data_IF_952679967481
#
_entry.id   IF_952679967481
#
_cell.length_a   1.000
_cell.length_b   1.000
_cell.length_c   1.000
_cell.angle_alpha   90.00
_cell.angle_beta   90.00
_cell.angle_gamma   90.00
#
_symmetry.space_group_name_H-M   'P 1'
#
loop_
_entity.id
_entity.type
_entity.pdbx_description
1 polymer ?
#
# COMPACT_ATOMS: atom_id res chain seq x y z
N UNK A 1 8.47 -12.06 -15.65
CA UNK A 1 8.63 -12.03 -13.85
C UNK A 1 8.81 -10.23 -13.89
N UNK A 2 7.80 -9.70 -12.84
CA UNK A 2 8.29 -8.35 -12.45
C UNK A 2 9.40 -8.73 -11.54
N UNK A 3 10.44 -8.12 -11.43
CA UNK A 3 11.51 -8.63 -10.71
C UNK A 3 11.18 -7.00 -9.48
N UNK A 4 10.85 -8.01 -8.57
CA UNK A 4 11.29 -7.07 -7.03
C UNK A 4 12.61 -6.64 -7.22
N UNK A 5 12.43 -4.84 -6.29
CA UNK A 5 13.86 -4.55 -5.99
C UNK A 5 14.38 -5.07 -4.63
N UNK A 6 15.87 -4.83 -4.13
CA UNK A 6 15.96 -5.12 -2.63
C UNK A 6 16.02 -3.63 -2.58
N UNK A 7 15.61 -3.34 -0.81
CA UNK A 7 15.80 -2.18 -0.59
C UNK A 7 16.51 -2.14 1.16
N UNK A 8 17.10 -1.34 1.49
CA UNK A 8 17.71 -1.53 2.99
C UNK A 8 16.66 -1.03 3.91
N UNK A 9 16.66 -1.70 4.58
CA UNK A 9 15.44 -1.39 5.50
C UNK A 9 15.29 -0.03 6.04
N UNK A 10 16.43 0.96 6.73
CA UNK A 10 16.77 2.16 6.29
C UNK A 10 15.99 2.80 5.60
N UNK A 11 16.24 2.67 4.25
CA UNK A 11 15.61 3.39 3.09
C UNK A 11 14.42 3.34 3.18
N UNK A 12 13.92 1.90 3.17
CA UNK A 12 12.38 1.96 3.36
C UNK A 12 11.83 2.54 4.37
N UNK A 13 12.30 2.68 5.25
CA UNK A 13 11.44 3.22 6.56
C UNK A 13 11.42 5.12 6.10
N UNK A 14 12.47 5.27 5.54
CA UNK A 14 12.76 6.71 4.96
C UNK A 14 11.58 7.18 4.03
N UNK A 15 11.98 6.35 3.19
CA UNK A 15 10.57 6.41 1.90
C UNK A 15 9.39 6.94 3.17
N UNK A 16 8.86 5.81 3.53
CA UNK A 16 7.23 6.12 3.98
C UNK A 16 7.30 7.20 5.11
N UNK A 17 8.71 7.46 5.57
CA UNK A 17 8.33 9.05 6.21
C UNK A 17 8.27 10.17 5.75
N UNK A 18 9.20 9.98 4.32
CA UNK A 18 9.00 11.26 3.03
C UNK A 18 7.38 11.08 2.83
N UNK A 19 6.68 9.60 2.50
CA UNK A 19 5.56 9.96 2.62
C UNK A 19 4.83 10.59 2.81
N UNK A 20 4.77 10.17 4.52
CA UNK A 20 3.98 10.80 5.49
C UNK A 20 3.87 12.52 5.66
N UNK A 21 5.35 12.68 4.93
CA UNK A 21 5.78 14.43 5.37
C UNK A 21 5.63 15.26 4.33
N UNK A 22 5.70 14.93 3.20
CA UNK A 22 5.59 15.66 1.71
C UNK A 22 4.30 16.70 1.34
N UNK A 23 5.04 17.78 1.54
CA UNK A 23 3.88 18.50 1.01
C UNK A 23 3.24 18.72 -0.45
N UNK A 24 4.36 17.60 -0.98
CA UNK A 24 3.97 17.26 -2.75
C UNK A 24 2.68 16.43 -3.00
N UNK A 25 2.31 15.71 -2.10
CA UNK A 25 1.12 14.90 -2.03
C UNK A 25 -0.27 15.41 -1.60
N UNK A 26 -0.88 15.76 -2.34
CA UNK A 26 -1.98 16.54 -2.45
C UNK A 26 -3.14 15.76 -2.25
N UNK A 27 -3.63 15.76 -0.83
CA UNK A 27 -5.13 14.75 -0.32
C UNK A 27 -6.32 16.01 -0.57
N UNK A 28 -6.42 16.93 -1.44
CA UNK A 28 -7.64 17.31 -1.73
C UNK A 28 -7.87 17.28 -3.18
N UNK A 29 -6.88 17.14 -3.80
CA UNK A 29 -7.25 16.18 -5.33
C UNK A 29 -7.21 14.98 -5.81
N UNK A 30 -6.03 14.15 -4.71
CA UNK A 30 -6.04 12.65 -4.75
C UNK A 30 -6.39 11.83 -3.55
N UNK A 31 -6.44 11.01 -3.24
CA UNK A 31 -6.93 10.05 -2.61
C UNK A 31 -5.23 9.22 -2.41
N UNK A 32 -4.68 9.03 -1.19
CA UNK A 32 -3.50 8.03 -0.73
C UNK A 32 -4.56 7.11 -0.05
N UNK A 33 -4.50 5.57 -0.86
CA UNK A 33 -5.17 4.67 -0.19
C UNK A 33 -4.35 3.54 0.16
N UNK A 34 -4.37 2.73 1.05
CA UNK A 34 -3.50 1.51 1.25
C UNK A 34 -4.24 0.04 1.08
N UNK A 35 -3.71 -0.87 0.66
CA UNK A 35 -4.49 -2.41 0.50
C UNK A 35 -3.24 -3.11 1.60
N UNK A 36 -4.53 -4.03 1.79
CA UNK A 36 -3.56 -5.10 3.31
C UNK A 36 -4.17 -6.27 1.93
N UNK A 37 -3.31 -7.12 2.14
CA UNK A 37 -3.56 -7.88 1.26
C UNK A 37 -3.95 -9.79 1.68
N UNK A 38 -4.01 -9.40 2.98
CA UNK A 38 -4.87 -10.77 3.40
C UNK A 38 -4.56 -10.84 4.66
N UNK A 39 -3.07 -10.35 5.43
CA UNK A 39 -2.63 -10.72 6.46
C UNK A 39 -3.68 -10.46 7.82
N UNK A 40 -4.47 -9.49 8.15
CA UNK A 40 -5.13 -9.06 8.86
C UNK A 40 -6.44 -9.93 9.33
N UNK A 41 -6.75 -9.49 10.89
CA UNK A 41 -8.07 -10.14 11.47
C UNK A 41 -9.18 -9.20 11.14
N UNK A 42 -10.36 -9.98 11.43
CA UNK A 42 -11.37 -8.95 11.73
C UNK A 42 -11.73 -7.90 12.62
N UNK A 43 -11.32 -8.05 13.93
CA UNK A 43 -10.84 -6.85 14.58
C UNK A 43 -9.80 -5.87 14.53
N UNK A 44 -8.57 -5.98 13.28
CA UNK A 44 -8.05 -4.88 12.98
C UNK A 44 -8.70 -4.22 12.45
N UNK A 45 -9.60 -4.55 11.57
CA UNK A 45 -10.46 -3.37 10.32
C UNK A 45 -11.82 -2.80 11.00
N UNK A 46 -12.00 -3.75 11.80
CA UNK A 46 -13.13 -2.70 13.33
C UNK A 46 -12.67 -1.78 13.85
N UNK A 47 -10.92 -1.92 14.79
CA UNK A 47 -10.74 -0.64 15.37
C UNK A 47 -10.13 0.08 14.49
N UNK A 48 -9.48 -0.09 13.49
CA UNK A 48 -8.95 1.08 12.36
C UNK A 48 -10.82 2.15 11.22
N UNK A 49 -11.81 1.21 11.74
CA UNK A 49 -12.83 2.16 11.74
C UNK A 49 -12.92 2.93 12.46
N UNK A 50 -12.50 2.91 13.84
CA UNK A 50 -12.78 3.89 14.71
C UNK A 50 -11.88 5.26 14.90
N UNK A 51 -10.69 5.09 13.94
CA UNK A 51 -9.40 6.09 13.93
C UNK A 51 -9.72 7.02 12.67
N UNK A 52 -10.20 8.36 13.80
CA UNK A 52 -9.79 9.36 12.61
C UNK A 52 -9.70 9.66 11.65
N UNK A 53 -8.10 9.77 11.69
CA UNK A 53 -6.56 9.70 10.52
C UNK A 53 -6.89 8.68 9.44
N UNK A 54 -7.69 7.80 9.45
CA UNK A 54 -8.39 7.12 8.36
C UNK A 54 -9.87 6.58 7.54
N UNK A 55 -10.29 6.24 6.97
CA UNK A 55 -11.60 5.39 6.47
C UNK A 55 -11.21 4.10 5.77
N UNK A 56 -11.83 3.01 5.97
CA UNK A 56 -11.78 1.32 6.15
C UNK A 56 -13.13 2.20 4.41
N UNK A 57 -12.57 1.86 3.15
CA UNK A 57 -13.17 1.68 2.29
C UNK A 57 -14.31 0.34 1.76
N UNK A 58 -13.39 -0.54 2.52
CA UNK A 58 -13.27 -1.58 2.30
C UNK A 58 -12.86 -2.92 3.18
N UNK A 59 -13.46 -4.04 3.29
CA UNK A 59 -12.89 -5.42 3.94
C UNK A 59 -13.63 -6.61 3.93
N UNK A 60 -12.81 -7.50 3.15
CA UNK A 60 -13.20 -8.87 3.08
C UNK A 60 -12.06 -9.91 3.39
N UNK A 61 -12.99 -11.22 3.24
CA UNK A 61 -11.86 -12.38 3.17
C UNK A 61 -11.11 -12.56 1.53
N UNK A 62 -9.64 -12.89 2.16
CA UNK A 62 -8.65 -12.28 1.08
C UNK A 62 -8.40 -14.17 0.34
N UNK A 63 -9.09 -14.75 1.18
CA UNK A 63 -8.69 -16.37 1.07
C UNK A 63 -9.31 -16.93 0.09
N UNK A 64 -9.67 -18.34 -0.48
CA UNK A 64 -10.65 -18.85 -1.04
C UNK A 64 -12.08 -19.33 -0.05
N UNK A 65 -12.98 -18.98 -0.59
CA UNK A 65 -14.36 -18.65 -0.63
C UNK A 65 -14.54 -20.09 0.36
N UNK A 66 -14.02 -21.01 0.57
CA UNK A 66 -14.23 -22.53 1.34
C UNK A 66 -13.45 -22.30 2.47
N UNK A 67 -12.41 -21.42 2.19
CA UNK A 67 -11.67 -21.58 3.86
C UNK A 67 -12.32 -20.02 4.70
N UNK A 68 -13.10 -19.67 4.37
CA UNK A 68 -13.36 -18.37 5.28
C UNK A 68 -14.00 -18.76 6.65
N UNK A 69 -14.75 -20.61 6.29
CA UNK A 69 -14.94 -21.29 7.64
C UNK A 69 -13.86 -20.91 9.00
N UNK A 70 -12.45 -20.90 8.37
CA UNK A 70 -11.36 -20.73 9.27
C UNK A 70 -11.27 -19.49 9.69
N UNK A 71 -12.49 -18.71 10.19
CA UNK A 71 -11.82 -16.98 10.08
C UNK A 71 -11.48 -16.50 11.74
N UNK A 72 -11.20 -17.79 11.71
CA UNK A 72 -10.01 -17.17 13.22
C UNK A 72 -8.87 -17.47 12.84
N UNK A 73 -8.09 -17.45 11.46
CA UNK A 73 -6.78 -17.24 11.57
C UNK A 73 -6.96 -15.60 10.32
N UNK A 74 -5.82 -15.16 10.38
CA UNK A 74 -5.70 -13.59 9.79
C UNK A 74 -5.64 -14.19 8.51
N UNK A 75 -6.47 -13.47 7.55
CA UNK A 75 -7.02 -13.53 6.57
C UNK A 75 -8.11 -12.49 5.70
N UNK A 76 -8.37 -11.67 6.56
CA UNK A 76 -9.10 -9.85 5.62
C UNK A 76 -8.21 -9.18 5.03
N UNK A 77 -8.42 -8.81 3.58
CA UNK A 77 -8.12 -8.07 2.97
C UNK A 77 -8.80 -6.76 3.33
N UNK A 78 -8.06 -5.56 2.62
CA UNK A 78 -8.92 -4.14 3.05
C UNK A 78 -8.59 -2.68 2.54
N UNK A 79 -9.24 -1.89 1.90
CA UNK A 79 -8.97 -1.07 1.13
C UNK A 79 -9.23 0.19 2.05
N UNK A 80 -7.70 0.93 2.45
CA UNK A 80 -8.17 1.73 3.28
C UNK A 80 -7.76 3.57 2.58
N UNK A 81 -8.16 4.69 3.00
CA UNK A 81 -8.01 5.57 2.88
C UNK A 81 -7.40 6.45 3.66
N UNK A 82 -6.37 7.37 3.65
CA UNK A 82 -6.04 7.89 4.60
C UNK A 82 -6.70 9.61 4.21
N UNK A 83 -6.61 10.28 5.60
CA UNK A 83 -7.20 11.54 5.72
C UNK A 83 -6.44 12.03 6.42
N UNK A 84 -5.29 11.62 7.48
CA UNK A 84 -4.21 13.04 7.92
C UNK A 84 -2.95 11.91 7.09
N UNK A 85 -2.37 12.51 6.52
CA UNK A 85 -1.14 11.81 5.65
C UNK A 85 -0.28 11.35 6.76
N UNK A 86 -0.01 12.44 8.01
CA UNK A 86 1.00 11.88 9.15
C UNK A 86 0.59 10.39 9.64
N UNK A 87 0.05 9.92 9.83
CA UNK A 87 -0.71 8.67 9.92
C UNK A 87 -0.31 7.87 9.13
N UNK A 88 0.02 7.89 8.07
CA UNK A 88 0.73 7.14 6.73
C UNK A 88 1.54 5.94 6.95
N UNK A 89 2.56 6.31 7.27
CA UNK A 89 3.66 5.48 7.64
C UNK A 89 3.14 4.09 8.96
N UNK A 90 2.65 4.89 9.94
CA UNK A 90 2.24 3.98 10.92
C UNK A 90 1.28 2.87 10.58
N UNK A 91 0.60 3.23 9.98
CA UNK A 91 -0.74 2.68 9.31
C UNK A 91 0.31 1.99 8.56
N UNK A 92 0.78 2.14 7.66
CA UNK A 92 1.13 1.21 6.49
C UNK A 92 2.19 -0.19 6.55
N UNK A 93 3.24 0.48 8.22
CA UNK A 93 3.98 -0.53 8.95
C UNK A 93 2.90 -1.67 9.50
N UNK A 94 1.81 -1.54 10.27
CA UNK A 94 1.03 -2.25 11.21
C UNK A 94 0.04 -3.22 9.46
N UNK A 95 -0.04 -2.77 8.14
CA UNK A 95 -0.30 -3.29 7.24
C UNK A 95 0.61 -4.39 6.76
N UNK A 96 2.03 -3.71 6.30
CA UNK A 96 2.99 -4.45 6.00
C UNK A 96 3.11 -5.52 6.55
N UNK A 97 3.77 -5.58 7.93
CA UNK A 97 4.06 -6.43 9.32
C UNK A 97 3.26 -7.97 8.73
N UNK A 98 2.09 -8.03 8.09
CA UNK A 98 1.54 -9.53 8.42
C UNK A 98 1.11 -10.00 6.66
N UNK A 99 1.71 -9.15 5.50
CA UNK A 99 1.32 -9.01 4.04
C UNK A 99 1.84 -8.17 2.90
N UNK A 100 1.67 -8.70 2.05
CA UNK A 100 1.93 -7.49 0.90
C UNK A 100 1.15 -6.46 1.24
N UNK A 101 1.33 -5.83 1.27
CA UNK A 101 0.78 -3.81 0.90
C UNK A 101 1.09 -3.31 -0.10
N UNK A 102 -0.20 -2.74 -0.69
CA UNK A 102 0.28 -1.60 -1.46
C UNK A 102 -0.36 -0.10 -1.24
N UNK A 103 0.27 0.97 -1.51
CA UNK A 103 0.31 2.00 -1.67
C UNK A 103 -0.24 2.90 -2.93
N UNK A 104 -1.59 3.36 -2.98
CA UNK A 104 -1.50 3.85 -3.99
C UNK A 104 -2.16 5.32 -4.35
N UNK A 105 -1.43 6.41 -4.99
CA UNK A 105 -1.89 7.84 -4.89
C UNK A 105 -2.30 8.51 -5.80
N UNK A 106 -3.84 8.56 -6.01
CA UNK A 106 -4.31 8.64 -7.56
C UNK A 106 -5.69 9.52 -7.17
N UNK A 107 -5.63 10.07 -8.35
CA UNK A 107 -7.02 10.71 -8.61
C UNK A 107 -8.36 10.25 -7.58
N UNK A 108 -9.22 11.55 -7.05
CA UNK A 108 -10.16 11.10 -6.22
C UNK A 108 -11.38 9.87 -7.03
N UNK A 109 -11.46 10.67 -8.45
CA UNK A 109 -12.64 10.14 -9.44
C UNK A 109 -12.11 8.65 -9.75
N UNK A 110 -10.62 8.33 -9.50
CA UNK A 110 -10.63 6.78 -9.55
C UNK A 110 -10.73 5.53 -8.65
N UNK A 111 -10.76 6.21 -7.42
CA UNK A 111 -11.20 5.51 -5.81
C UNK A 111 -12.21 4.81 -6.10
N UNK A 112 -13.84 5.21 -7.01
CA UNK A 112 -14.52 3.95 -7.02
C UNK A 112 -14.70 2.96 -7.99
N UNK A 113 -13.69 3.11 -8.94
CA UNK A 113 -13.13 1.72 -9.89
C UNK A 113 -12.46 0.93 -8.80
N UNK A 114 -11.45 1.94 -8.54
CA UNK A 114 -10.00 0.91 -7.46
C UNK A 114 -11.22 -0.18 -6.77
N UNK A 115 -12.14 0.73 -6.10
CA UNK A 115 -12.72 -0.09 -4.66
C UNK A 115 -14.22 -1.14 -5.63
N UNK A 116 -14.40 -0.81 -7.02
CA UNK A 116 -14.89 -2.05 -7.65
C UNK A 116 -14.13 -3.21 -7.89
N UNK A 117 -12.79 -2.63 -7.76
CA UNK A 117 -12.01 -3.87 -8.60
C UNK A 117 -11.44 -5.11 -7.18
N UNK A 118 -10.96 -4.21 -6.29
CA UNK A 118 -10.81 -4.62 -5.35
C UNK A 118 -12.17 -6.06 -4.61
N UNK A 119 -13.20 -5.70 -5.00
CA UNK A 119 -14.59 -5.95 -4.57
C UNK A 119 -14.65 -7.50 -5.27
N UNK A 120 -14.22 -7.47 -6.70
CA UNK A 120 -14.25 -8.60 -7.42
C UNK A 120 -13.50 -9.49 -7.46
N UNK A 121 -12.55 -9.30 -6.57
CA UNK A 121 -11.00 -10.06 -6.96
C UNK A 121 -11.00 -10.85 -5.93
N UNK A 122 -10.00 -12.04 -6.01
CA UNK A 122 -9.57 -13.10 -4.38
C UNK A 122 -9.12 -13.47 -4.44
N UNK A 123 -7.81 -12.61 -5.02
CA UNK A 123 -6.52 -13.10 -5.05
C UNK A 123 -5.16 -12.28 -5.30
N UNK A 124 -5.24 -11.60 -6.42
CA UNK A 124 -4.84 -10.30 -6.96
C UNK A 124 -5.21 -9.26 -7.62
N UNK A 125 -5.56 -7.84 -7.28
CA UNK A 125 -5.75 -6.84 -7.59
C UNK A 125 -4.83 -6.32 -8.61
N UNK A 126 -5.07 -5.49 -10.01
CA UNK A 126 -4.06 -5.29 -10.89
C UNK A 126 -3.92 -3.43 -10.23
N UNK A 127 -3.94 -2.98 -9.79
CA UNK A 127 -3.70 -1.69 -9.45
C UNK A 127 -2.69 -1.25 -10.66
N UNK A 128 -1.92 -1.58 -11.42
CA UNK A 128 -1.06 -0.41 -11.96
C UNK A 128 -1.90 -0.40 -13.31
N UNK A 129 -2.83 -0.78 -13.40
CA UNK A 129 -3.76 -0.55 -14.29
C UNK A 129 -4.64 1.37 -14.47
N UNK A 130 -4.56 1.70 -13.17
CA UNK A 130 -4.73 2.77 -12.38
C UNK A 130 -4.02 3.61 -12.60
N UNK A 131 -2.73 3.23 -12.51
CA UNK A 131 -1.23 4.28 -12.61
C UNK A 131 -1.72 4.53 -14.47
N UNK A 132 -1.74 4.00 -15.19
CA UNK A 132 -1.58 4.30 -16.62
C UNK A 132 -2.95 5.33 -16.96
N UNK A 133 -4.10 5.38 -16.38
CA UNK A 133 -5.00 6.34 -16.67
C UNK A 133 -4.77 7.29 -15.63
N UNK A 134 -3.84 7.54 -15.07
CA UNK A 134 -3.71 8.68 -13.79
C UNK A 134 -2.18 9.14 -13.99
N UNK A 135 -1.71 10.09 -15.20
CA UNK A 135 0.14 10.01 -15.36
C UNK A 135 0.56 10.54 -14.05
N UNK A 136 -0.02 11.12 -12.96
CA UNK A 136 0.31 11.72 -12.03
C UNK A 136 0.28 10.83 -10.37
N UNK A 137 0.32 10.13 -10.65
CA UNK A 137 0.07 8.85 -10.25
C UNK A 137 1.27 8.11 -9.42
N UNK A 138 1.22 7.25 -8.05
CA UNK A 138 2.32 6.01 -8.49
C UNK A 138 1.31 5.13 -7.41
N UNK A 139 1.86 4.10 -7.68
CA UNK A 139 1.51 2.32 -6.90
C UNK A 139 3.11 1.88 -6.45
N UNK A 140 3.27 1.99 -5.17
CA UNK A 140 4.08 1.44 -4.22
C UNK A 140 3.73 -0.02 -3.62
N UNK A 141 4.19 -1.19 -4.04
CA UNK A 141 4.06 -2.39 -3.17
C UNK A 141 5.22 -2.86 -2.72
N UNK A 142 4.84 -3.34 -1.21
CA UNK A 142 6.06 -3.88 -0.28
C UNK A 142 5.44 -5.45 0.38
N UNK A 143 6.80 -6.18 -0.21
CA UNK A 143 6.35 -7.57 1.33
C UNK A 143 7.51 -6.97 2.30
N UNK A 144 7.08 -6.47 3.55
CA UNK A 144 7.78 -6.41 4.27
C UNK A 144 7.64 -7.34 5.71
N UNK A 145 6.82 -7.85 5.42
CA UNK A 145 6.40 -9.21 6.66
C UNK A 145 7.74 -9.92 7.18
N UNK A 146 8.79 -10.24 6.50
CA UNK A 146 10.34 -11.07 6.43
C UNK A 146 11.06 -10.16 5.92
N UNK A 147 12.01 -9.74 7.24
CA UNK A 147 13.39 -9.29 6.51
C UNK A 147 13.77 -9.97 5.78
N UNK A 148 14.83 -10.27 4.66
CA UNK A 148 16.20 -10.69 3.96
C UNK A 148 17.58 -10.49 4.50
N UNK A 149 18.59 -11.16 4.64
CA UNK A 149 19.87 -10.34 4.91
C UNK A 149 20.72 -10.95 3.82
N UNK A 150 20.63 -9.31 3.04
CA UNK A 150 21.61 -9.30 1.93
C UNK A 150 23.34 -8.30 2.50
N UNK A 151 24.24 -9.79 2.37
CA UNK A 151 25.61 -9.16 2.89
C UNK A 151 25.69 -8.10 4.37
N UNK A 152 24.72 -8.54 4.96
CA UNK A 152 24.70 -8.21 6.52
C UNK A 152 23.99 -6.96 6.73
N UNK A 153 23.08 -6.52 6.07
CA UNK A 153 21.79 -5.91 5.55
C UNK A 153 20.68 -6.36 5.69
N UNK A 154 19.80 -5.96 6.69
CA UNK A 154 18.37 -6.19 6.26
C UNK A 154 17.77 -5.10 5.08
N UNK A 155 17.01 -5.82 4.13
CA UNK A 155 16.72 -5.64 3.04
C UNK A 155 15.09 -6.20 3.11
N UNK A 156 14.05 -5.44 2.13
CA UNK A 156 12.74 -5.38 2.05
C UNK A 156 12.29 -5.43 0.55
N UNK A 157 11.85 -6.32 0.15
CA UNK A 157 11.07 -6.17 -1.66
C UNK A 157 10.20 -5.04 -1.33
N UNK A 158 10.00 -4.59 -2.74
CA UNK A 158 9.14 -3.34 -3.50
C UNK A 158 9.21 -3.64 -4.37
N UNK A 159 8.11 -2.91 -4.65
CA UNK A 159 7.93 -3.18 -6.51
C UNK A 159 7.15 -1.68 -6.60
N UNK A 160 6.94 -0.90 -7.87
CA UNK A 160 6.58 0.37 -8.40
C UNK A 160 5.66 0.51 -9.44
N UNK A 161 5.28 1.50 -9.37
CA UNK A 161 4.47 2.05 -10.83
C UNK A 161 4.76 3.47 -10.75
N UNK A 162 5.47 4.37 -11.55
CA UNK A 162 5.04 5.62 -11.38
C UNK A 162 4.60 6.07 -12.64
N UNK A 163 3.14 7.08 -12.62
CA UNK A 163 3.09 8.03 -13.57
C UNK A 163 3.64 8.56 -14.80
N UNK A 164 3.42 9.20 -15.54
CA UNK A 164 4.62 9.62 -16.96
C UNK A 164 5.06 10.85 -16.27
N UNK A 165 4.04 11.78 -15.72
CA UNK A 165 3.80 12.94 -15.51
C UNK A 165 3.90 13.12 -13.68
N UNK A 166 4.32 12.01 -13.39
CA UNK A 166 4.80 12.03 -11.39
C UNK A 166 5.29 12.85 -11.40
N UNK A 167 5.13 14.22 -10.14
CA UNK A 167 6.08 14.45 -9.48
C UNK A 167 7.64 14.46 -9.64
N UNK A 168 8.57 15.31 -9.86
CA UNK A 168 9.84 14.69 -9.55
C UNK A 168 10.20 14.07 -7.74
N UNK A 169 9.56 14.83 -7.34
CA UNK A 169 9.88 14.62 -6.08
C UNK A 169 9.21 13.35 -5.41
N UNK A 170 7.96 12.82 -6.17
CA UNK A 170 7.15 11.36 -5.85
C UNK A 170 8.04 10.50 -6.53
N UNK A 171 8.61 10.86 -7.63
CA UNK A 171 9.80 10.02 -8.29
C UNK A 171 11.09 9.85 -7.46
N UNK A 172 11.54 11.21 -7.00
CA UNK A 172 12.71 10.68 -5.95
C UNK A 172 12.62 9.87 -4.67
N UNK A 173 11.24 9.63 -4.20
CA UNK A 173 10.71 9.59 -2.99
C UNK A 173 10.58 7.71 -3.08
N UNK A 174 9.92 7.22 -4.17
CA UNK A 174 9.39 6.32 -4.57
C UNK A 174 10.75 4.93 -5.15
N UNK A 175 11.47 6.05 -6.63
CA UNK A 175 12.27 5.15 -7.13
C UNK A 175 13.39 4.89 -5.76
N UNK A 176 13.42 5.79 -5.00
CA UNK A 176 14.94 5.02 -3.81
C UNK A 176 16.54 5.04 -4.91
N UNK A 177 16.74 5.98 -5.90
CA UNK A 177 17.43 6.22 -6.32
C UNK A 177 18.89 5.45 -5.83
N UNK A 178 19.39 4.38 -5.23
CA UNK A 178 20.17 4.21 -4.53
C UNK A 178 21.84 5.06 -5.32
N UNK A 179 22.13 5.68 -5.14
CA UNK A 179 23.29 6.15 -5.47
C UNK A 179 24.62 4.92 -4.59
N UNK A 180 24.40 4.12 -5.62
CA UNK A 180 25.85 3.50 -5.76
C UNK A 180 26.80 3.88 -6.36
#
# INVERSE_FOLDING_TARGET
MKKYKLVEIKEYEKMLEEISESKSIDLDNYDLLLYGGGGQSKSFYRNLQQNSNCQVLWTGWAGPKWSSIFSFIPGQAGLIKILNQQAFKELYYELAAYSVSEVLYVPKFLTPEILNEVRKKTWKTKFELFIDKAPESFLLTSEADEAVDEKGKGVYFIDYFLGEKASKVLKDIVERKTNT
#
